data_IF_162135276964
#
_entry.id   IF_162135276964
#
_cell.length_a   1.000
_cell.length_b   1.000
_cell.length_c   1.000
_cell.angle_alpha   90.00
_cell.angle_beta   90.00
_cell.angle_gamma   90.00
#
_symmetry.space_group_name_H-M   'P 1'
#
loop_
_entity.id
_entity.type
_entity.pdbx_description
1 polymer ?
#
# COMPACT_ATOMS: atom_id res chain seq x y z
N UNK A 1 -12.22 -5.59 -4.30
CA UNK A 1 -12.25 -4.95 -5.26
C UNK A 1 -11.47 -3.35 -4.53
N UNK A 2 -11.35 -2.44 -3.39
CA UNK A 2 -10.29 -1.78 -3.23
C UNK A 2 -9.03 -2.13 -3.59
N UNK A 3 -8.49 -3.56 -2.68
CA UNK A 3 -7.70 -4.18 -2.13
C UNK A 3 -6.87 -4.92 -3.72
N UNK A 4 -7.40 -5.31 -4.43
CA UNK A 4 -7.12 -5.67 -5.98
C UNK A 4 -6.91 -4.68 -6.26
N UNK A 5 -7.38 -3.48 -6.58
CA UNK A 5 -6.30 -2.38 -7.16
C UNK A 5 -5.05 -1.84 -6.73
N UNK A 6 -5.15 -1.97 -5.41
CA UNK A 6 -4.09 -1.22 -4.34
C UNK A 6 -2.68 -2.52 -4.87
N UNK A 7 -3.27 -3.74 -5.38
CA UNK A 7 -2.17 -4.65 -5.06
C UNK A 7 -1.67 -4.73 -6.53
N UNK A 8 -2.08 -4.16 -7.79
CA UNK A 8 -1.89 -4.43 -8.86
C UNK A 8 -1.20 -2.80 -9.36
N UNK A 9 -1.43 -1.83 -8.66
CA UNK A 9 -0.22 -0.65 -8.66
C UNK A 9 0.44 -0.59 -7.65
N UNK A 10 0.76 -1.65 -6.66
CA UNK A 10 2.26 -1.88 -6.17
C UNK A 10 3.28 -2.77 -6.66
N UNK A 11 2.23 -3.87 -7.19
CA UNK A 11 3.10 -4.30 -8.05
C UNK A 11 3.74 -3.89 -9.77
N UNK A 12 3.06 -2.68 -10.20
CA UNK A 12 3.16 -2.22 -11.49
C UNK A 12 4.41 -1.66 -11.73
N UNK A 13 4.60 -0.80 -9.89
CA UNK A 13 5.09 0.14 -9.58
C UNK A 13 6.25 -0.12 -8.34
N UNK A 14 6.11 -1.38 -8.17
CA UNK A 14 7.30 -1.22 -6.91
C UNK A 14 6.93 -0.68 -5.62
N UNK A 15 6.50 0.39 -5.66
CA UNK A 15 6.41 1.26 -4.01
C UNK A 15 5.15 2.34 -4.67
N UNK A 16 4.34 2.19 -3.30
CA UNK A 16 3.45 3.41 -3.63
C UNK A 16 3.16 4.11 -2.20
N UNK A 17 2.15 5.26 -2.45
CA UNK A 17 2.35 5.89 -0.85
C UNK A 17 1.00 5.74 -0.95
N UNK A 18 -0.13 5.21 -0.52
CA UNK A 18 -1.42 5.34 0.64
C UNK A 18 -1.91 6.72 1.29
N UNK A 19 -3.18 6.86 1.23
CA UNK A 19 -3.18 8.74 2.13
C UNK A 19 -4.89 7.75 2.96
N UNK A 20 -4.85 7.92 4.27
CA UNK A 20 -5.93 7.27 4.56
C UNK A 20 -6.98 7.95 4.86
N UNK A 21 -8.35 7.94 5.24
CA UNK A 21 -9.40 8.72 5.30
C UNK A 21 -9.34 9.46 6.74
N UNK A 22 -8.44 9.09 7.60
CA UNK A 22 -7.99 9.67 9.02
C UNK A 22 -7.14 10.64 8.29
N UNK A 23 -6.68 10.94 7.28
CA UNK A 23 -5.19 11.93 6.68
C UNK A 23 -3.87 11.27 7.01
N UNK A 24 -3.90 10.20 7.49
CA UNK A 24 -2.49 9.14 7.68
C UNK A 24 -1.80 8.58 6.36
N UNK A 25 -0.61 8.78 6.15
CA UNK A 25 -0.02 8.19 4.71
C UNK A 25 0.94 7.47 5.16
N UNK A 26 0.49 6.58 4.44
CA UNK A 26 1.64 5.00 4.71
C UNK A 26 2.32 4.75 3.11
N UNK A 27 3.47 4.76 3.40
CA UNK A 27 4.40 4.20 2.14
C UNK A 27 4.81 2.64 2.17
N UNK A 28 4.33 1.97 1.27
CA UNK A 28 4.47 0.62 0.84
C UNK A 28 5.24 -0.09 0.03
N UNK A 29 6.15 -1.10 0.22
CA UNK A 29 7.23 -1.40 -0.78
C UNK A 29 7.05 -2.95 -1.08
N UNK A 30 6.62 -3.54 -2.52
CA UNK A 30 6.36 -4.95 -2.75
C UNK A 30 7.12 -5.99 -1.89
N UNK A 31 8.46 -5.63 -1.85
CA UNK A 31 9.24 -6.27 -1.17
C UNK A 31 9.19 -6.44 1.02
N UNK A 32 8.14 -5.75 1.33
CA UNK A 32 7.97 -6.03 2.87
C UNK A 32 5.88 -5.89 2.72
N UNK A 33 5.49 -6.02 2.04
CA UNK A 33 3.97 -5.64 1.79
C UNK A 33 3.35 -7.67 1.32
N UNK A 34 1.95 -7.61 2.15
CA UNK A 34 1.95 -8.90 1.63
C UNK A 34 0.02 -8.33 1.54
N UNK A 35 -1.01 -8.88 1.03
CA UNK A 35 -2.54 -9.11 1.26
C UNK A 35 -3.56 -9.62 1.45
N UNK A 36 -4.46 -9.61 2.42
CA UNK A 36 -5.22 -11.05 2.85
C UNK A 36 -6.42 -10.67 2.58
N UNK A 37 -7.01 -11.01 0.97
CA UNK A 37 -8.43 -10.92 0.64
C UNK A 37 -9.51 -11.32 1.35
N UNK A 38 -9.06 -12.14 2.13
CA UNK A 38 -10.10 -13.29 2.58
C UNK A 38 -10.64 -11.73 3.67
N UNK A 39 -9.89 -10.80 4.43
CA UNK A 39 -10.57 -9.85 5.14
C UNK A 39 -10.21 -8.50 4.85
N UNK A 40 -9.43 -8.42 3.56
CA UNK A 40 -9.83 -6.84 2.90
C UNK A 40 -8.45 -6.40 3.46
N UNK A 41 -7.83 -6.98 4.15
CA UNK A 41 -6.33 -6.04 4.52
C UNK A 41 -5.41 -5.78 3.92
N UNK A 42 -4.54 -5.49 4.49
CA UNK A 42 -2.83 -4.95 4.12
C UNK A 42 -1.84 -4.98 4.89
N UNK A 43 -0.96 -5.79 4.67
CA UNK A 43 -0.57 -5.96 6.12
C UNK A 43 1.00 -5.94 5.20
N UNK A 44 1.70 -5.07 6.26
CA UNK A 44 3.39 -4.22 5.95
C UNK A 44 4.30 -4.16 7.08
N UNK A 45 5.62 -4.93 6.83
CA UNK A 45 6.50 -4.37 7.89
C UNK A 45 7.22 -3.24 7.49
N UNK A 46 7.10 -2.72 8.68
CA UNK A 46 8.08 -1.16 8.83
C UNK A 46 8.69 -1.01 10.04
N UNK A 47 10.21 -0.71 9.93
CA UNK A 47 11.28 -1.07 11.18
C UNK A 47 11.06 -1.84 12.13
N UNK A 48 10.11 -1.90 13.24
CA UNK A 48 10.25 -2.78 14.20
C UNK A 48 8.60 -3.38 14.26
N UNK A 49 7.95 -2.73 13.85
CA UNK A 49 6.56 -2.79 14.23
C UNK A 49 5.67 -3.91 12.41
N UNK A 50 4.71 -4.82 12.58
CA UNK A 50 3.93 -4.93 11.40
C UNK A 50 2.10 -4.60 11.63
N UNK A 51 2.17 -3.62 10.57
CA UNK A 51 0.62 -3.17 10.77
C UNK A 51 -0.68 -3.50 9.98
N UNK A 52 -1.45 -3.50 9.90
CA UNK A 52 -2.59 -3.85 9.18
C UNK A 52 -3.21 -2.94 8.64
N UNK A 53 -3.78 -2.67 7.53
CA UNK A 53 -4.93 -2.05 7.00
C UNK A 53 -5.75 -1.93 6.49
N UNK A 54 -6.89 -1.76 6.86
CA UNK A 54 -8.06 -1.84 5.96
C UNK A 54 -8.38 -1.47 4.84
N UNK A 55 -8.20 -1.53 3.47
CA UNK A 55 -8.51 -1.32 2.51
C UNK A 55 -9.67 -0.36 1.77
N UNK A 56 -10.51 -0.53 2.43
CA UNK A 56 -11.40 0.65 2.51
C UNK A 56 -11.08 1.88 2.94
N UNK A 57 -10.62 2.14 3.92
CA UNK A 57 -9.92 3.08 4.84
C UNK A 57 -8.61 3.86 3.74
N UNK A 58 -8.55 3.56 2.53
CA UNK A 58 -7.93 4.21 1.71
C UNK A 58 -8.93 5.06 0.46
N UNK A 59 -8.18 6.19 1.01
CA UNK A 59 -8.89 7.09 0.03
C UNK A 59 -7.96 7.16 -1.55
N UNK A 60 -6.82 7.58 -1.08
CA UNK A 60 -6.23 7.56 -2.48
C UNK A 60 -4.88 6.59 -2.76
N UNK A 61 -4.29 6.78 -3.79
CA UNK A 61 -2.94 6.16 -4.33
C UNK A 61 -2.02 7.54 -4.52
N UNK A 62 -0.57 7.67 -4.00
CA UNK A 62 0.14 7.91 -4.91
C UNK A 62 1.41 7.34 -5.66
N UNK A 63 1.86 7.13 -7.03
CA UNK A 63 2.68 6.64 -7.26
C UNK A 63 4.26 7.68 -7.15
N UNK A 64 4.87 6.86 -6.08
CA UNK A 64 6.08 7.51 -6.21
C UNK A 64 7.54 7.73 -7.38
N UNK A 65 7.68 8.70 -7.95
CA UNK A 65 8.20 8.32 -9.41
C UNK A 65 9.85 8.56 -8.99
N UNK A 66 10.54 8.12 -7.66
CA UNK A 66 11.74 7.99 -7.41
C UNK A 66 12.35 6.42 -8.67
N UNK A 67 11.19 6.18 -9.54
CA UNK A 67 11.71 4.80 -10.54
C UNK A 67 12.22 5.58 -11.80
N UNK A 68 11.66 7.08 -12.07
CA UNK A 68 12.21 7.88 -13.44
C UNK A 68 14.03 7.61 -13.02
N UNK A 69 14.72 7.39 -12.74
CA UNK A 69 16.16 7.40 -13.50
C UNK A 69 16.28 7.59 -14.60
N UNK A 70 16.61 8.78 -14.96
CA UNK A 70 17.11 9.11 -16.57
C UNK A 70 18.50 8.53 -17.08
#
# INVERSE_FOLDING_TARGET
>A
MKLDWIEAKLKEWGEVILRLDSGETLELHLGDTTFDHANNLIHFRSGDAIYYVDAEKVESLKMHLSHFDA
#
